data_IF_108489816004
#
_entry.id   IF_108489816004
#
_cell.length_a   1.000
_cell.length_b   1.000
_cell.length_c   1.000
_cell.angle_alpha   90.00
_cell.angle_beta   90.00
_cell.angle_gamma   90.00
#
_symmetry.space_group_name_H-M   'P 1'
#
loop_
_entity.id
_entity.type
_entity.pdbx_description
1 polymer ?
#
# COMPACT_ATOMS: atom_id res chain seq x y z
N UNK A 1 -28.31 -15.30 -37.58
CA UNK A 1 -28.75 -15.73 -36.53
C UNK A 1 -27.97 -14.50 -35.33
N UNK A 2 -29.36 -14.09 -34.93
CA UNK A 2 -29.62 -12.92 -34.17
C UNK A 2 -28.40 -13.05 -32.91
N UNK A 3 -27.36 -12.40 -32.63
CA UNK A 3 -26.53 -12.29 -31.63
C UNK A 3 -27.69 -12.02 -30.41
N UNK A 4 -27.84 -13.24 -29.59
CA UNK A 4 -29.12 -12.65 -27.91
C UNK A 4 -28.42 -11.34 -27.48
N UNK A 5 -28.39 -10.54 -27.18
CA UNK A 5 -27.64 -9.11 -26.02
C UNK A 5 -27.97 -9.69 -25.33
N UNK A 6 -26.78 -9.26 -24.56
CA UNK A 6 -26.01 -10.08 -23.35
C UNK A 6 -26.53 -9.00 -21.90
N UNK A 7 -27.67 -9.83 -20.62
CA UNK A 7 -28.10 -8.86 -19.79
C UNK A 7 -27.17 -8.15 -19.19
N UNK A 8 -27.19 -7.39 -18.33
CA UNK A 8 -26.60 -6.63 -17.62
C UNK A 8 -25.52 -7.82 -16.21
N UNK A 9 -26.56 -8.57 -16.04
CA UNK A 9 -26.18 -9.69 -14.85
C UNK A 9 -25.27 -10.50 -15.79
N UNK A 10 -25.14 -11.32 -16.92
CA UNK A 10 -24.61 -11.85 -17.66
C UNK A 10 -23.35 -11.57 -18.16
N UNK A 11 -23.33 -9.94 -18.62
CA UNK A 11 -22.17 -9.21 -18.21
C UNK A 11 -21.10 -9.42 -16.98
N UNK A 12 -21.24 -8.99 -16.04
CA UNK A 12 -20.57 -9.52 -14.76
C UNK A 12 -20.60 -10.51 -14.29
N UNK A 13 -21.41 -11.47 -14.25
CA UNK A 13 -20.68 -13.05 -14.23
C UNK A 13 -19.75 -13.52 -15.52
N UNK A 14 -19.56 -12.96 -16.68
CA UNK A 14 -18.45 -13.13 -17.49
C UNK A 14 -17.32 -12.41 -16.95
N UNK A 15 -16.88 -10.89 -16.90
CA UNK A 15 -15.87 -10.23 -15.56
C UNK A 15 -15.78 -10.66 -14.86
N UNK A 16 -16.73 -11.67 -13.62
CA UNK A 16 -16.10 -12.26 -12.63
C UNK A 16 -15.07 -13.27 -13.00
N UNK A 17 -15.19 -13.60 -14.18
CA UNK A 17 -14.11 -15.13 -14.62
C UNK A 17 -15.26 -16.63 -14.30
N UNK A 18 -16.62 -16.20 -13.83
CA UNK A 18 -17.42 -17.93 -14.21
C UNK A 18 -17.66 -18.75 -15.50
N UNK A 19 -17.03 -17.68 -16.55
CA UNK A 19 -17.22 -18.04 -18.13
C UNK A 19 -15.80 -17.76 -18.55
N UNK A 20 -15.50 -19.18 -18.99
CA UNK A 20 -14.04 -19.61 -19.44
C UNK A 20 -14.04 -19.30 -20.70
N UNK A 21 -14.71 -18.96 -21.50
CA UNK A 21 -14.62 -18.92 -23.00
C UNK A 21 -14.68 -17.41 -23.26
N UNK A 22 -13.01 -16.79 -23.48
CA UNK A 22 -12.93 -15.58 -23.93
C UNK A 22 -13.74 -14.88 -25.37
N UNK A 23 -14.67 -15.62 -25.69
CA UNK A 23 -15.46 -15.39 -27.12
C UNK A 23 -16.41 -13.95 -26.78
N UNK A 24 -16.84 -13.83 -25.82
CA UNK A 24 -18.19 -13.15 -25.17
C UNK A 24 -17.29 -11.25 -24.58
N UNK A 25 -16.37 -11.30 -24.09
CA UNK A 25 -15.48 -9.91 -23.57
C UNK A 25 -16.29 -8.79 -24.11
N UNK A 26 -16.33 -8.64 -25.82
CA UNK A 26 -16.45 -7.77 -25.69
C UNK A 26 -17.79 -7.56 -26.27
N UNK A 27 -18.93 -8.23 -26.42
CA UNK A 27 -20.12 -8.26 -26.06
C UNK A 27 -20.51 -7.70 -24.51
N UNK A 28 -20.06 -7.88 -23.53
CA UNK A 28 -19.94 -7.99 -22.25
C UNK A 28 -19.37 -6.30 -21.45
N UNK A 29 -18.50 -6.37 -22.39
CA UNK A 29 -17.30 -4.76 -22.67
C UNK A 29 -18.59 -3.31 -22.84
N UNK A 30 -19.23 -3.77 -24.06
CA UNK A 30 -20.05 -2.92 -24.65
C UNK A 30 -21.70 -3.01 -23.84
N UNK A 31 -22.31 -4.47 -23.37
CA UNK A 31 -23.29 -3.93 -22.50
C UNK A 31 -22.82 -2.99 -21.04
N UNK A 32 -22.23 -3.28 -20.72
CA UNK A 32 -21.54 -2.62 -19.43
C UNK A 32 -21.17 -1.09 -19.66
N UNK A 33 -20.57 -0.87 -20.98
CA UNK A 33 -20.43 0.49 -21.25
C UNK A 33 -22.21 1.09 -21.67
N UNK A 34 -22.64 0.63 -22.38
CA UNK A 34 -24.10 1.18 -22.39
C UNK A 34 -25.00 1.16 -21.45
N UNK A 35 -24.69 0.39 -20.33
CA UNK A 35 -25.22 0.43 -19.00
C UNK A 35 -25.10 1.22 -17.81
N UNK A 36 -23.77 1.90 -18.11
CA UNK A 36 -22.65 3.24 -17.74
C UNK A 36 -23.94 4.40 -17.40
N UNK A 37 -24.22 4.87 -18.46
CA UNK A 37 -24.82 6.36 -18.26
C UNK A 37 -26.29 6.26 -17.89
N UNK A 38 -26.65 5.62 -17.37
CA UNK A 38 -27.93 4.72 -16.64
C UNK A 38 -28.19 4.73 -15.46
N UNK A 39 -26.34 4.53 -14.93
CA UNK A 39 -26.64 5.05 -13.41
C UNK A 39 -26.73 6.07 -12.91
N UNK A 40 -27.48 6.58 -11.99
CA UNK A 40 -27.77 7.61 -11.51
C UNK A 40 -26.34 8.19 -10.54
N UNK A 41 -26.31 9.95 -10.94
CA UNK A 41 -25.08 10.14 -10.73
C UNK A 41 -24.52 10.46 -9.41
N UNK A 42 -25.55 10.39 -8.35
CA UNK A 42 -25.25 10.28 -6.98
C UNK A 42 -24.77 8.62 -6.70
N UNK A 43 -24.89 7.81 -7.22
CA UNK A 43 -24.75 6.46 -7.05
C UNK A 43 -22.97 6.15 -7.62
N UNK A 44 -21.84 6.44 -6.73
CA UNK A 44 -20.48 6.99 -7.45
C UNK A 44 -20.29 5.07 -6.72
N UNK A 45 -20.86 4.40 -6.01
CA UNK A 45 -20.18 3.13 -5.71
C UNK A 45 -20.61 1.85 -6.77
N UNK A 46 -21.75 2.44 -7.49
CA UNK A 46 -21.69 1.24 -8.28
C UNK A 46 -21.17 2.08 -9.82
N UNK A 47 -21.19 3.11 -9.68
CA UNK A 47 -20.32 3.36 -10.95
C UNK A 47 -18.97 2.61 -10.74
N UNK A 48 -18.69 2.88 -9.76
CA UNK A 48 -17.15 2.12 -9.30
C UNK A 48 -16.55 0.75 -9.87
N UNK A 49 -17.81 0.15 -9.37
CA UNK A 49 -18.00 -1.50 -9.80
C UNK A 49 -18.35 -1.84 -11.10
N UNK A 50 -18.73 -0.79 -12.27
CA UNK A 50 -19.03 -0.79 -13.43
C UNK A 50 -17.40 -0.97 -14.41
N UNK A 51 -16.64 0.10 -13.50
CA UNK A 51 -15.41 0.71 -13.95
C UNK A 51 -14.48 -0.53 -13.50
N UNK A 52 -14.38 -1.41 -12.74
CA UNK A 52 -13.98 -2.42 -12.29
C UNK A 52 -13.99 -3.56 -12.97
N UNK A 53 -14.98 -3.76 -13.26
CA UNK A 53 -15.75 -5.48 -14.04
C UNK A 53 -15.15 -4.59 -15.35
N UNK A 54 -15.37 -3.62 -16.34
CA UNK A 54 -14.62 -2.75 -17.90
C UNK A 54 -13.07 -3.29 -17.43
N UNK A 55 -12.57 -2.68 -16.25
CA UNK A 55 -11.10 -2.95 -16.20
C UNK A 55 -10.82 -4.35 -16.42
N UNK A 56 -11.41 -4.96 -15.66
CA UNK A 56 -11.08 -6.62 -15.37
C UNK A 56 -11.37 -6.93 -16.51
N UNK A 57 -12.33 -6.99 -17.20
CA UNK A 57 -12.81 -7.67 -18.49
C UNK A 57 -11.48 -7.10 -19.64
N UNK A 58 -10.45 -6.06 -19.68
CA UNK A 58 -9.71 -5.46 -20.57
C UNK A 58 -8.61 -6.27 -20.19
N UNK A 59 -8.17 -6.59 -18.63
CA UNK A 59 -7.26 -7.43 -18.69
C UNK A 59 -7.18 -8.79 -19.17
N UNK A 60 -8.29 -9.00 -19.13
CA UNK A 60 -8.46 -10.53 -19.83
C UNK A 60 -8.46 -10.51 -21.18
N UNK A 61 -8.06 -9.36 -21.74
CA UNK A 61 -7.89 -9.97 -23.31
C UNK A 61 -6.44 -10.05 -23.12
N UNK A 62 -5.67 -10.64 -23.99
CA UNK A 62 -4.35 -10.81 -24.80
C UNK A 62 -3.39 -9.23 -25.13
N UNK A 63 -3.17 -8.44 -24.32
CA UNK A 63 -2.61 -7.27 -24.28
C UNK A 63 -1.00 -7.67 -23.71
N UNK A 64 -0.17 -7.00 -24.87
CA UNK A 64 1.24 -6.70 -24.56
C UNK A 64 1.77 -5.82 -23.58
N UNK A 65 0.80 -4.51 -23.66
CA UNK A 65 1.42 -3.12 -22.91
C UNK A 65 0.07 -2.40 -22.22
N UNK A 66 0.28 -1.96 -21.30
CA UNK A 66 -1.01 -1.14 -20.76
C UNK A 66 -1.43 -0.34 -21.65
N UNK A 67 -2.80 -1.09 -21.80
CA UNK A 67 -3.85 0.05 -22.87
C UNK A 67 -4.41 1.29 -22.46
N UNK A 68 -3.95 2.53 -22.77
CA UNK A 68 -4.56 4.18 -22.29
C UNK A 68 -6.08 3.84 -21.74
N UNK A 69 -6.93 2.59 -22.24
CA UNK A 69 -7.95 2.62 -21.74
C UNK A 69 -8.50 1.80 -20.56
N UNK A 70 -7.77 1.07 -20.18
CA UNK A 70 -7.30 0.49 -19.40
C UNK A 70 -7.17 1.14 -18.03
N UNK A 71 -5.93 2.14 -17.96
CA UNK A 71 -5.41 3.24 -17.61
C UNK A 71 -6.58 4.56 -16.90
N UNK A 72 -7.59 4.71 -18.14
CA UNK A 72 -8.70 5.31 -17.76
C UNK A 72 -9.52 4.65 -16.99
N UNK A 73 -9.88 3.51 -16.85
CA UNK A 73 -10.49 2.67 -16.16
C UNK A 73 -10.45 2.68 -14.73
N UNK A 74 -9.27 2.49 -15.10
CA UNK A 74 -8.86 2.24 -13.27
C UNK A 74 -8.94 3.60 -12.93
N UNK A 75 -8.27 4.78 -13.35
CA UNK A 75 -8.71 5.94 -12.78
C UNK A 75 -9.94 6.61 -12.46
N UNK A 76 -11.27 6.26 -13.37
CA UNK A 76 -12.53 5.96 -13.00
C UNK A 76 -13.21 5.61 -11.53
N UNK A 77 -12.78 4.54 -11.81
CA UNK A 77 -13.13 3.62 -10.68
C UNK A 77 -12.56 4.08 -9.17
N UNK A 78 -11.19 4.42 -9.66
CA UNK A 78 -10.78 5.30 -7.87
C UNK A 78 -10.80 6.37 -8.03
N UNK A 79 -10.90 7.21 -8.87
CA UNK A 79 -11.77 9.01 -8.10
C UNK A 79 -13.72 8.24 -7.56
N UNK A 80 -13.99 7.49 -8.41
CA UNK A 80 -15.47 6.97 -7.57
C UNK A 80 -15.72 6.37 -6.55
N UNK A 81 -14.89 5.40 -5.82
CA UNK A 81 -14.32 5.18 -4.56
C UNK A 81 -13.85 5.44 -3.81
N UNK A 82 -13.35 6.86 -4.01
CA UNK A 82 -13.03 7.96 -3.44
C UNK A 82 -13.90 8.97 -3.14
N UNK A 83 -14.46 9.09 -3.52
CA UNK A 83 -15.98 9.96 -4.00
C UNK A 83 -16.87 9.08 -3.12
N UNK A 84 -17.30 7.75 -2.91
CA UNK A 84 -18.01 7.15 -2.01
C UNK A 84 -17.39 7.22 -0.54
N UNK A 85 -16.45 6.60 -0.46
CA UNK A 85 -15.40 6.94 1.02
C UNK A 85 -15.64 8.14 1.59
N UNK A 86 -15.48 9.45 0.89
CA UNK A 86 -16.07 10.33 1.15
C UNK A 86 -17.10 10.93 1.82
N UNK A 87 -18.23 10.48 1.09
CA UNK A 87 -19.55 10.77 1.33
C UNK A 87 -19.54 9.20 2.90
N UNK A 88 -19.58 8.71 3.03
CA UNK A 88 -19.95 7.37 3.81
C UNK A 88 -18.49 8.01 5.49
N UNK A 89 -17.87 8.98 5.29
CA UNK A 89 -17.00 9.57 6.01
C UNK A 89 -17.32 10.62 6.73
N UNK A 90 -18.38 11.41 6.02
CA UNK A 90 -19.23 12.41 5.89
C UNK A 90 -20.66 12.75 6.86
N UNK A 91 -21.20 11.58 6.13
CA UNK A 91 -22.48 10.77 6.88
C UNK A 91 -22.11 10.20 7.93
N UNK A 92 -21.30 9.38 8.63
CA UNK A 92 -20.62 8.90 9.84
C UNK A 92 -20.46 9.71 10.86
N UNK A 93 -19.88 11.00 10.38
CA UNK A 93 -19.11 12.33 11.53
C UNK A 93 -20.28 12.72 11.52
N UNK A 94 -21.41 13.31 11.34
CA UNK A 94 -22.89 14.08 11.51
C UNK A 94 -23.89 13.33 12.06
N UNK A 95 -23.91 12.36 12.05
CA UNK A 95 -25.08 10.92 12.47
C UNK A 95 -24.94 11.31 13.91
N UNK A 96 -26.05 11.48 14.79
CA UNK A 96 -26.12 11.47 15.98
C UNK A 96 -26.40 10.13 16.70
N UNK A 97 -27.69 9.34 15.36
CA UNK A 97 -28.87 8.35 15.94
C UNK A 97 -27.43 6.71 16.32
N UNK A 98 -27.70 6.69 17.07
CA UNK A 98 -26.66 4.99 17.60
C UNK A 98 -26.93 3.86 16.71
N UNK A 99 -27.70 4.06 16.63
CA UNK A 99 -28.40 2.86 15.64
C UNK A 99 -27.91 2.72 14.51
N UNK A 100 -28.23 4.36 13.78
CA UNK A 100 -28.07 4.39 12.50
C UNK A 100 -25.74 4.24 11.76
N UNK A 101 -25.64 4.88 12.99
CA UNK A 101 -24.26 5.04 13.18
C UNK A 101 -23.57 3.43 13.09
N UNK A 102 -24.50 2.34 13.51
CA UNK A 102 -24.06 0.93 13.76
C UNK A 102 -23.89 0.55 12.35
N UNK A 103 -24.90 0.86 11.34
CA UNK A 103 -25.41 0.57 10.37
C UNK A 103 -24.51 1.29 9.22
N UNK A 104 -24.01 2.25 9.19
CA UNK A 104 -23.18 2.90 8.49
C UNK A 104 -21.73 2.78 8.56
N UNK A 105 -21.42 1.79 10.22
CA UNK A 105 -20.05 1.55 10.45
C UNK A 105 -19.62 0.11 9.63
N UNK A 106 -21.21 -0.75 9.72
CA UNK A 106 -20.89 -1.92 9.27
C UNK A 106 -21.21 -2.05 7.53
N UNK A 107 -21.55 -0.63 6.93
CA UNK A 107 -21.48 -0.60 5.52
C UNK A 107 -20.39 0.04 5.48
N UNK A 108 -19.57 0.90 5.98
CA UNK A 108 -18.26 0.95 5.45
C UNK A 108 -17.54 0.15 5.72
N UNK A 109 -17.61 -0.79 6.86
CA UNK A 109 -16.81 -1.83 6.80
C UNK A 109 -17.18 -3.04 5.44
N UNK A 110 -18.01 -3.26 5.41
CA UNK A 110 -18.52 -3.96 3.88
C UNK A 110 -17.87 -3.24 2.60
N UNK A 111 -18.00 -2.13 2.57
CA UNK A 111 -17.73 -0.85 1.65
C UNK A 111 -15.87 -1.24 1.45
N UNK A 112 -14.81 -1.14 1.99
CA UNK A 112 -13.11 -1.32 2.60
C UNK A 112 -13.51 -2.84 2.13
N UNK A 113 -14.17 -3.81 2.67
CA UNK A 113 -13.80 -5.12 2.03
C UNK A 113 -13.61 -5.47 1.07
N UNK A 114 -15.02 -4.94 -0.18
CA UNK A 114 -15.03 -4.96 -1.29
C UNK A 114 -13.83 -3.87 -2.10
N UNK A 115 -13.55 -2.64 -1.80
CA UNK A 115 -12.15 -2.34 -2.31
C UNK A 115 -11.09 -2.53 -2.49
N UNK A 116 -10.24 -3.12 -1.21
CA UNK A 116 -9.75 -4.22 -0.66
C UNK A 116 -9.57 -5.56 -1.90
N UNK A 117 -10.59 -6.24 -2.13
CA UNK A 117 -10.56 -7.73 -3.17
C UNK A 117 -10.71 -6.89 -4.36
N UNK A 118 -11.13 -5.74 -4.93
CA UNK A 118 -10.99 -4.71 -5.88
C UNK A 118 -8.92 -4.58 -6.56
N UNK A 119 -8.48 -4.26 -5.62
CA UNK A 119 -7.29 -3.95 -5.79
C UNK A 119 -6.33 -5.05 -5.60
N UNK A 120 -6.72 -6.24 -4.62
CA UNK A 120 -6.54 -7.42 -4.51
C UNK A 120 -6.29 -8.00 -6.12
N UNK A 121 -7.13 -8.04 -6.66
CA UNK A 121 -7.63 -8.55 -8.05
C UNK A 121 -6.79 -8.13 -9.39
N UNK A 122 -7.14 -6.74 -8.94
CA UNK A 122 -5.86 -5.94 -10.02
C UNK A 122 -4.54 -6.13 -9.98
N UNK A 123 -4.01 -6.13 -8.49
CA UNK A 123 -2.94 -6.37 -8.73
C UNK A 123 -2.43 -6.99 -9.08
N UNK A 124 -2.95 -8.87 -8.75
CA UNK A 124 -2.72 -10.25 -9.37
C UNK A 124 -2.89 -10.23 -10.93
N UNK A 125 -3.93 -9.58 -11.53
CA UNK A 125 -3.97 -9.45 -12.94
C UNK A 125 -3.03 -8.78 -13.86
N UNK A 126 -2.50 -7.57 -13.34
CA UNK A 126 -1.14 -6.94 -13.63
C UNK A 126 -0.08 -7.68 -12.97
N UNK A 127 0.23 -8.47 -11.88
CA UNK A 127 1.33 -9.39 -11.96
C UNK A 127 1.48 -10.17 -12.96
N UNK A 128 0.42 -11.09 -13.30
CA UNK A 128 0.57 -11.98 -14.24
C UNK A 128 1.15 -11.94 -15.64
N UNK A 129 0.25 -10.17 -16.02
CA UNK A 129 0.89 -9.70 -16.91
C UNK A 129 2.59 -8.71 -17.39
N UNK A 130 3.10 -8.75 -16.41
CA UNK A 130 4.32 -8.10 -16.03
C UNK A 130 4.18 -6.84 -16.03
N UNK A 131 2.64 -6.05 -16.01
CA UNK A 131 2.76 -4.73 -15.64
C UNK A 131 2.64 -3.87 -14.55
N UNK A 132 4.16 -3.60 -14.20
CA UNK A 132 4.87 -3.31 -13.03
C UNK A 132 4.14 -2.13 -12.47
N UNK A 133 4.49 -1.19 -13.43
CA UNK A 133 3.90 0.01 -13.27
C UNK A 133 2.32 0.27 -12.77
N UNK A 134 1.54 -0.59 -13.17
CA UNK A 134 0.17 -0.53 -12.87
C UNK A 134 -0.25 -1.48 -11.63
N UNK A 135 0.81 -2.87 -11.52
CA UNK A 135 0.55 -3.40 -10.11
C UNK A 135 0.66 -2.54 -8.67
N UNK A 136 1.91 -1.49 -9.17
CA UNK A 136 2.63 -0.34 -8.07
C UNK A 136 1.25 0.29 -7.97
N UNK A 137 0.74 1.11 -8.86
CA UNK A 137 -0.65 1.85 -8.43
C UNK A 137 -1.28 1.38 -7.93
N UNK A 138 -1.88 0.29 -8.39
CA UNK A 138 -2.90 -0.81 -7.77
C UNK A 138 -3.17 -1.22 -6.18
N UNK A 139 -1.83 -1.36 -5.88
CA UNK A 139 -0.95 -1.71 -4.34
C UNK A 139 -1.50 -0.31 -3.89
N UNK A 140 -0.90 0.28 -4.12
CA UNK A 140 -0.49 2.42 -3.46
C UNK A 140 -2.19 3.07 -3.27
N UNK A 141 -3.22 2.30 -4.05
CA UNK A 141 -4.35 2.52 -3.94
C UNK A 141 -4.93 1.89 -2.69
N UNK A 142 -4.62 0.43 -3.03
CA UNK A 142 -5.24 -0.82 -1.77
C UNK A 142 -4.45 -0.14 -0.24
N UNK A 143 -2.98 0.21 -0.02
CA UNK A 143 -3.02 0.65 1.19
C UNK A 143 -3.22 1.76 1.75
N UNK A 144 -3.43 2.86 0.94
CA UNK A 144 -4.54 4.23 1.07
C UNK A 144 -5.92 3.80 1.59
N UNK A 145 -6.47 3.13 1.35
CA UNK A 145 -8.20 2.50 1.28
C UNK A 145 -7.76 2.03 2.93
N UNK A 146 -7.16 0.44 3.02
CA UNK A 146 -6.61 0.17 3.67
C UNK A 146 -6.63 1.23 5.09
N UNK A 147 -5.52 1.97 5.00
CA UNK A 147 -5.44 3.36 6.29
C UNK A 147 -6.54 3.99 6.80
N UNK A 148 -7.51 4.46 5.39
CA UNK A 148 -8.52 4.69 5.73
C UNK A 148 -9.61 3.64 6.90
N UNK A 149 -9.98 2.43 6.15
CA UNK A 149 -9.91 1.57 7.26
C UNK A 149 -9.59 0.91 8.54
N UNK A 150 -8.94 1.06 8.76
CA UNK A 150 -7.77 0.89 9.79
C UNK A 150 -8.23 2.14 10.93
N UNK A 151 -7.98 3.65 10.50
CA UNK A 151 -8.69 4.37 11.16
C UNK A 151 -10.21 3.96 11.82
N UNK A 152 -11.22 3.81 10.90
CA UNK A 152 -12.21 3.58 11.19
C UNK A 152 -12.48 2.24 12.41
N UNK A 153 -11.72 1.21 12.14
CA UNK A 153 -11.79 0.59 13.21
C UNK A 153 -10.97 0.53 14.67
N UNK A 154 -10.59 1.95 14.65
CA UNK A 154 -9.26 2.65 15.59
C UNK A 154 -8.07 1.77 15.98
N UNK A 155 -7.71 1.38 15.42
CA UNK A 155 -6.35 0.70 14.70
C UNK A 155 -5.01 1.34 14.48
N UNK A 156 -4.93 2.58 15.33
CA UNK A 156 -4.13 3.44 15.21
C UNK A 156 -2.59 3.57 15.33
N UNK A 157 -1.89 2.28 15.98
CA UNK A 157 -0.62 1.05 15.94
C UNK A 157 -0.59 0.92 13.94
N UNK A 158 -1.25 0.20 13.98
CA UNK A 158 -0.81 -0.24 12.18
C UNK A 158 -0.85 0.51 11.55
N UNK A 159 -2.02 1.58 11.61
CA UNK A 159 -2.08 2.60 10.79
C UNK A 159 -1.12 3.83 10.82
N UNK A 160 -0.26 3.87 12.11
CA UNK A 160 0.99 4.99 12.23
C UNK A 160 2.16 4.22 11.50
N UNK A 161 2.27 2.77 11.65
CA UNK A 161 3.02 1.30 10.83
C UNK A 161 3.20 2.14 9.27
N UNK A 162 1.97 1.55 8.79
CA UNK A 162 1.94 2.26 7.45
C UNK A 162 1.87 2.96 6.94
N UNK A 163 1.62 4.66 7.59
CA UNK A 163 1.91 5.88 7.91
C UNK A 163 3.43 6.25 7.31
N UNK A 164 3.91 5.20 8.28
CA UNK A 164 5.73 5.87 8.40
C UNK A 164 6.19 4.76 7.26
N UNK A 165 5.40 4.16 6.99
CA UNK A 165 6.47 3.14 5.43
C UNK A 165 5.83 3.50 4.47
N UNK A 166 4.90 4.70 4.41
CA UNK A 166 4.95 5.63 3.53
C UNK A 166 5.37 6.79 3.58
N UNK A 167 5.62 7.16 4.17
CA UNK A 167 6.53 8.33 4.48
C UNK A 167 8.10 8.11 4.08
N UNK A 168 8.65 7.21 4.55
CA UNK A 168 10.51 6.54 4.39
C UNK A 168 9.92 6.31 3.24
N UNK A 169 9.52 4.90 2.49
CA UNK A 169 9.91 4.46 1.44
C UNK A 169 9.28 4.46 0.48
N UNK A 170 8.20 5.25 0.16
CA UNK A 170 6.70 5.12 -0.77
C UNK A 170 6.15 3.79 -0.61
N UNK A 171 5.59 3.42 0.99
CA UNK A 171 5.47 2.02 0.78
C UNK A 171 6.57 0.40 0.13
N UNK A 172 7.60 0.52 0.27
CA UNK A 172 8.17 0.01 -0.42
C UNK A 172 8.40 0.20 -2.06
N UNK A 173 7.80 1.25 -2.54
CA UNK A 173 8.12 1.36 -4.34
C UNK A 173 9.11 1.85 -4.82
N UNK A 174 9.45 2.72 -4.07
CA UNK A 174 11.15 3.55 -4.53
C UNK A 174 12.61 2.66 -4.22
N UNK A 175 13.23 2.19 -5.08
CA UNK A 175 14.43 1.69 -4.92
C UNK A 175 15.29 2.93 -4.15
N UNK A 176 15.30 4.16 -5.42
CA UNK A 176 16.43 4.88 -4.79
C UNK A 176 16.31 5.55 -3.26
N UNK A 177 15.06 5.69 -2.74
CA UNK A 177 14.89 5.65 -1.43
C UNK A 177 15.19 5.13 -0.08
N UNK A 178 15.34 3.75 -0.58
CA UNK A 178 15.88 2.94 0.67
C UNK A 178 17.18 3.18 0.87
N UNK A 179 18.62 3.36 -0.31
CA UNK A 179 19.96 3.65 0.41
C UNK A 179 19.71 4.70 1.14
N UNK A 180 19.03 6.04 0.46
CA UNK A 180 18.70 7.29 1.33
C UNK A 180 18.48 7.37 2.55
N UNK A 181 16.96 6.29 2.99
CA UNK A 181 16.60 6.16 4.03
C UNK A 181 17.75 5.21 4.93
N UNK A 182 18.13 4.47 4.86
CA UNK A 182 19.73 4.08 5.56
C UNK A 182 20.36 4.56 5.83
N UNK A 183 20.91 5.41 4.76
CA UNK A 183 22.21 6.57 5.22
C UNK A 183 21.47 7.72 6.59
N UNK A 184 20.41 7.77 6.14
CA UNK A 184 19.64 9.06 7.65
C UNK A 184 19.63 7.92 8.59
N UNK A 185 19.07 6.85 8.78
CA UNK A 185 19.57 6.06 9.82
C UNK A 185 20.45 5.64 10.58
N UNK A 186 21.52 4.99 9.62
CA UNK A 186 23.00 5.50 10.55
C UNK A 186 23.19 7.10 10.99
N UNK A 187 23.25 7.95 10.55
CA UNK A 187 23.20 9.47 10.70
C UNK A 187 22.42 9.65 12.39
N UNK A 188 21.32 9.28 12.68
CA UNK A 188 20.67 9.63 13.01
C UNK A 188 20.71 8.63 14.58
N UNK A 189 20.94 7.45 14.13
CA UNK A 189 21.50 6.31 15.44
C UNK A 189 23.08 6.95 16.01
N UNK A 190 23.90 7.03 14.82
CA UNK A 190 25.03 7.53 15.28
C UNK A 190 24.42 9.25 16.47
N UNK A 191 23.77 9.73 15.85
CA UNK A 191 23.60 10.45 17.06
C UNK A 191 22.79 10.28 18.01
N UNK A 192 22.13 9.39 18.34
CA UNK A 192 21.53 9.03 19.28
C UNK A 192 23.00 8.25 20.36
N UNK A 193 23.78 7.76 19.73
CA UNK A 193 25.11 6.68 20.55
C UNK A 193 26.17 8.31 20.96
N UNK A 194 26.85 9.22 20.26
CA UNK A 194 27.20 10.09 20.30
C UNK A 194 26.32 11.32 21.90
N UNK A 195 24.76 11.17 22.10
CA UNK A 195 24.16 11.86 23.01
C UNK A 195 24.09 10.78 23.91
N UNK A 196 24.18 9.43 23.79
CA UNK A 196 23.97 8.81 24.88
C UNK A 196 25.74 8.41 25.43
N UNK A 197 26.53 8.64 24.94
CA UNK A 197 27.77 8.46 25.31
C UNK A 197 27.64 9.79 26.40
N UNK A 198 27.58 11.03 25.77
CA UNK A 198 28.12 12.53 26.41
C UNK A 198 27.11 12.56 27.86
N UNK A 199 25.95 11.53 27.97
CA UNK A 199 25.19 11.64 29.22
C UNK A 199 26.14 10.49 30.15
N UNK A 200 26.59 9.47 29.32
CA UNK A 200 27.44 8.10 30.35
C UNK A 200 28.34 8.99 31.24
N UNK A 201 28.51 8.67 32.66
CA UNK A 201 29.53 9.17 33.46
C UNK A 201 31.30 9.57 33.15
N UNK A 202 31.50 8.60 31.71
CA UNK A 202 32.98 8.80 31.49
C UNK A 202 32.73 8.14 29.72
N UNK A 203 32.53 9.05 28.85
CA UNK A 203 32.87 8.38 27.84
C UNK A 203 32.88 7.27 27.49
N UNK A 204 32.35 6.24 27.49
CA UNK A 204 32.67 5.00 27.93
C UNK A 204 32.61 4.18 26.63
N UNK A 205 31.56 5.04 25.48
CA UNK A 205 31.71 3.69 23.89
C UNK A 205 33.17 4.82 22.96
N UNK A 206 33.38 5.63 23.12
CA UNK A 206 34.22 6.35 22.29
C UNK A 206 35.08 6.92 23.12
N UNK A 207 36.52 7.05 23.35
CA UNK A 207 37.13 7.45 24.22
C UNK A 207 37.45 8.93 24.05
N UNK A 208 37.75 9.60 24.59
CA UNK A 208 37.91 11.39 24.81
C UNK A 208 38.73 11.53 23.47
N UNK A 209 39.49 11.06 23.10
CA UNK A 209 40.62 11.40 22.03
C UNK A 209 40.08 10.51 20.50
N UNK A 210 38.94 9.79 20.51
CA UNK A 210 38.29 9.40 19.43
C UNK A 210 37.47 10.54 18.21
N UNK A 211 37.30 9.78 17.34
CA UNK A 211 36.72 10.67 16.36
C UNK A 211 35.14 10.36 16.52
N UNK A 212 34.53 12.01 16.11
CA UNK A 212 33.30 12.28 15.97
C UNK A 212 32.43 11.03 15.10
N UNK A 213 33.08 10.63 14.15
CA UNK A 213 32.85 9.21 13.15
C UNK A 213 32.84 8.00 13.50
N UNK A 214 33.11 7.60 14.89
CA UNK A 214 33.25 6.16 15.31
C UNK A 214 31.63 6.16 15.75
N UNK A 215 30.76 7.12 15.90
CA UNK A 215 29.28 6.73 16.04
C UNK A 215 28.96 6.45 14.74
N UNK A 216 28.84 6.87 14.04
CA UNK A 216 28.80 6.84 12.57
C UNK A 216 28.85 5.67 11.96
N UNK A 217 30.45 4.90 12.20
CA UNK A 217 31.03 3.12 11.82
C UNK A 217 30.45 2.79 12.84
N UNK A 218 30.13 3.15 14.47
CA UNK A 218 29.34 1.71 15.21
C UNK A 218 28.06 2.04 14.62
N UNK A 219 27.01 2.99 14.42
CA UNK A 219 25.91 2.70 13.64
C UNK A 219 26.29 2.21 12.48
N UNK A 220 26.72 1.91 11.83
CA UNK A 220 27.39 1.19 10.50
C UNK A 220 27.01 -0.19 10.31
N UNK A 221 28.32 -0.51 11.01
CA UNK A 221 28.45 -1.45 11.52
C UNK A 221 27.20 -2.40 12.72
N UNK A 222 26.31 -1.73 13.04
CA UNK A 222 25.47 -2.23 13.86
C UNK A 222 24.06 -2.60 12.98
N UNK A 223 23.89 -1.75 11.93
CA UNK A 223 22.75 -1.77 11.08
C UNK A 223 22.81 -2.86 10.16
N UNK A 224 24.26 -2.93 10.05
CA UNK A 224 24.51 -3.93 8.41
C UNK A 224 24.59 -5.38 9.32
N UNK A 225 24.94 -5.40 10.68
CA UNK A 225 24.92 -6.64 11.46
C UNK A 225 26.13 -7.15 11.44
N UNK A 226 27.33 -6.03 11.18
CA UNK A 226 29.19 -7.08 10.76
C UNK A 226 29.23 -7.22 12.08
N UNK A 227 28.97 -5.90 12.96
CA UNK A 227 29.72 -5.98 14.42
C UNK A 227 31.06 -6.56 14.45
N UNK A 228 31.91 -5.46 14.27
CA UNK A 228 33.81 -5.70 14.34
C UNK A 228 34.19 -5.99 15.86
N UNK A 229 33.47 -5.66 16.57
CA UNK A 229 33.71 -5.86 18.32
C UNK A 229 33.98 -4.36 18.87
N UNK A 230 35.17 -3.67 17.78
CA UNK A 230 35.96 -2.61 18.09
C UNK A 230 35.03 -1.94 19.21
N UNK A 231 33.64 -1.18 18.74
CA UNK A 231 33.23 -0.35 19.91
C UNK A 231 31.85 -1.38 20.26
N UNK A 232 31.47 -1.53 21.58
CA UNK A 232 30.49 -1.90 22.52
C UNK A 232 29.89 -0.79 23.52
N UNK A 233 28.15 -1.39 23.31
CA UNK A 233 27.45 -0.66 23.94
C UNK A 233 27.61 -1.00 25.40
N UNK A 234 28.21 -0.02 26.67
CA UNK A 234 28.25 -0.46 27.82
C UNK A 234 26.75 -0.02 28.53
N UNK A 235 26.56 0.99 28.54
CA UNK A 235 25.74 1.60 29.58
C UNK A 235 24.14 0.63 29.22
N UNK A 236 23.09 0.81 30.33
CA UNK A 236 22.11 0.35 29.78
C UNK A 236 21.27 0.82 28.42
N UNK A 237 20.72 2.44 28.56
CA UNK A 237 20.81 3.28 27.33
C UNK A 237 21.49 2.60 26.10
N UNK A 238 22.71 2.62 25.81
CA UNK A 238 23.34 2.50 24.92
C UNK A 238 23.16 1.01 24.29
N UNK A 239 22.67 -0.15 25.14
CA UNK A 239 22.56 -1.70 24.64
C UNK A 239 21.07 -1.11 24.17
N UNK A 240 19.82 -0.63 24.76
CA UNK A 240 18.27 -0.65 24.33
C UNK A 240 18.82 0.08 22.76
N UNK A 241 19.59 0.69 22.65
CA UNK A 241 19.87 1.57 21.47
C UNK A 241 19.97 0.71 20.33
N UNK A 242 21.20 0.05 20.17
CA UNK A 242 21.69 -1.25 19.51
C UNK A 242 20.88 -2.06 19.65
N UNK A 243 19.79 -2.24 20.49
CA UNK A 243 18.62 -3.41 20.30
C UNK A 243 17.66 -2.95 19.49
N UNK A 244 17.18 -1.64 19.48
CA UNK A 244 16.44 -1.22 18.37
C UNK A 244 16.58 -1.25 17.10
N UNK A 245 17.79 -0.60 16.69
CA UNK A 245 18.69 -0.53 15.25
C UNK A 245 18.73 -1.73 15.06
N UNK A 246 19.02 -2.88 15.55
CA UNK A 246 19.47 -4.27 14.82
C UNK A 246 17.66 -4.67 14.83
N UNK A 247 16.68 -3.87 15.31
CA UNK A 247 15.13 -4.49 15.03
C UNK A 247 15.00 -3.83 13.66
N UNK A 248 14.94 -2.23 13.70
CA UNK A 248 15.42 -1.78 11.99
C UNK A 248 15.87 -2.27 11.44
N UNK A 249 16.85 -2.64 11.46
CA UNK A 249 17.82 -3.39 10.16
C UNK A 249 17.34 -4.47 9.47
N UNK A 250 17.27 -5.08 10.85
CA UNK A 250 15.84 -6.26 10.29
C UNK A 250 14.83 -6.26 9.62
N UNK A 251 13.88 -4.83 9.54
CA UNK A 251 13.11 -4.68 8.94
C UNK A 251 13.61 -4.22 7.16
N UNK A 252 14.71 -3.05 7.43
CA UNK A 252 15.28 -2.38 6.02
C UNK A 252 15.74 -3.79 5.10
N UNK A 253 16.15 -4.83 5.59
CA UNK A 253 16.60 -6.10 5.09
C UNK A 253 15.51 -6.52 4.50
N UNK A 254 14.10 -6.71 5.10
CA UNK A 254 12.79 -7.63 4.43
C UNK A 254 12.45 -6.56 3.49
N UNK A 255 12.68 -4.92 3.37
CA UNK A 255 12.19 -4.37 2.42
C UNK A 255 12.87 -4.54 1.33
N UNK A 256 14.17 -4.65 1.76
CA UNK A 256 14.82 -4.55 0.30
C UNK A 256 15.02 -6.04 -0.51
N UNK A 257 15.02 -6.92 0.29
CA UNK A 257 14.71 -8.34 -0.39
C UNK A 257 13.23 -8.54 -1.04
N UNK A 258 11.98 -7.17 -0.74
CA UNK A 258 10.81 -7.33 -1.39
C UNK A 258 11.12 -6.76 -2.57
N UNK A 259 11.77 -5.66 -2.43
CA UNK A 259 12.20 -4.93 -3.77
C UNK A 259 13.10 -5.52 -5.16
N UNK A 260 13.89 -6.63 -4.42
CA UNK A 260 14.80 -7.27 -5.16
C UNK A 260 14.14 -8.75 -5.81
N UNK A 261 12.82 -8.91 -5.31
CA UNK A 261 12.16 -9.92 -5.77
C UNK A 261 10.73 -9.87 -6.68
N UNK A 262 10.75 -8.44 -6.69
CA UNK A 262 9.83 -7.77 -7.21
C UNK A 262 10.15 -7.32 -8.99
N UNK A 263 12.04 -7.60 -8.67
CA UNK A 263 12.26 -6.89 -10.26
C UNK A 263 13.23 -7.63 -11.24
N UNK A 264 13.30 -8.93 -10.09
CA UNK A 264 14.05 -10.06 -10.94
C UNK A 264 13.33 -11.29 -11.23
#
# INVERSE_FOLDING_TARGET
MEKEMLTLAEAIHIAEGYDVMNTRILDAEKTLLEGLPNIAEVDTEKKAEFYYYLLTLTLRRHITFENPLARSYFDRMTEHLKSTEERYIAEYKVEKDQHRRKILFTQMKAFYKIVERYYVTLETGYAQKGFLDAQERAYEQKLLFRMGSLLLRKRYGKWAFIAFFRATTNFGMSIGRLPIFLLIMIVVFGIFYALSDLMAPAHVMVPDTGHWFDYVYFSTITLTSLGYGDIVPITLLQKLIVSVEILVGYVILGLFIHFVSKRL
#
